data_IF_612645461409
#
_entry.id   IF_612645461409
#
_cell.length_a   1.000
_cell.length_b   1.000
_cell.length_c   1.000
_cell.angle_alpha   90.00
_cell.angle_beta   90.00
_cell.angle_gamma   90.00
#
_symmetry.space_group_name_H-M   'P 1'
#
loop_
_entity.id
_entity.type
_entity.pdbx_description
1 polymer ?
#
# COMPACT_ATOMS: atom_id res chain seq x y z
N UNK A 1 -16.74 16.58 -14.26
CA UNK A 1 -16.76 17.63 -12.73
C UNK A 1 -15.49 16.94 -11.72
N UNK A 2 -14.76 17.41 -11.71
CA UNK A 2 -13.51 17.35 -10.50
C UNK A 2 -13.97 16.52 -9.42
N UNK A 3 -13.56 14.95 -9.08
CA UNK A 3 -13.89 14.17 -7.99
C UNK A 3 -14.44 14.59 -6.68
N UNK A 4 -13.70 15.92 -6.30
CA UNK A 4 -14.12 16.58 -4.92
C UNK A 4 -15.99 16.70 -5.18
N UNK A 5 -16.00 16.21 -3.44
CA UNK A 5 -17.68 15.96 -3.28
C UNK A 5 -18.26 15.01 -3.91
N UNK A 6 -17.67 14.30 -4.56
CA UNK A 6 -18.66 13.39 -5.27
C UNK A 6 -18.26 11.67 -3.85
N UNK A 7 -19.09 10.72 -3.68
CA UNK A 7 -19.05 9.62 -3.09
C UNK A 7 -18.22 8.43 -3.43
N UNK A 8 -17.04 8.25 -2.83
CA UNK A 8 -16.17 7.07 -3.81
C UNK A 8 -16.78 5.54 -3.28
N UNK A 9 -17.06 5.06 -4.31
CA UNK A 9 -17.28 3.75 -4.07
C UNK A 9 -15.97 2.66 -4.48
N UNK A 10 -16.53 1.43 -4.01
CA UNK A 10 -15.12 0.64 -4.24
C UNK A 10 -15.01 -0.04 -5.56
N UNK A 11 -14.09 -0.17 -5.67
CA UNK A 11 -13.84 -0.61 -6.99
C UNK A 11 -13.84 -2.31 -7.55
N UNK A 12 -13.57 -2.58 -8.93
CA UNK A 12 -13.50 -3.96 -8.47
C UNK A 12 -12.42 -4.47 -10.06
N UNK A 13 -12.62 -5.74 -10.41
CA UNK A 13 -11.37 -6.39 -11.03
C UNK A 13 -11.07 -5.21 -12.89
N UNK A 14 -12.14 -4.54 -13.36
CA UNK A 14 -12.07 -3.97 -14.46
C UNK A 14 -11.65 -2.57 -14.65
N UNK A 15 -11.60 -1.91 -12.87
CA UNK A 15 -10.60 -0.97 -12.67
C UNK A 15 -9.50 -1.12 -13.15
N UNK A 16 -8.71 -2.17 -13.24
CA UNK A 16 -7.28 -2.88 -13.18
C UNK A 16 -7.20 -3.59 -14.55
N UNK A 17 -7.87 -3.53 -15.39
CA UNK A 17 -7.86 -3.70 -16.53
C UNK A 17 -7.27 -2.72 -17.75
N UNK A 18 -7.05 -2.92 -18.93
CA UNK A 18 -5.95 -2.51 -19.61
C UNK A 18 -6.43 -1.44 -20.07
N UNK A 19 -5.54 -0.31 -20.50
CA UNK A 19 -5.59 1.00 -21.20
C UNK A 19 -6.79 1.09 -22.12
N UNK A 20 -8.41 1.80 -22.15
CA UNK A 20 -9.53 1.57 -23.48
C UNK A 20 -8.87 2.99 -24.52
N UNK A 21 -8.31 3.09 -25.04
CA UNK A 21 -8.25 4.39 -26.04
C UNK A 21 -9.20 4.53 -26.99
N UNK A 22 -10.15 4.01 -26.86
CA UNK A 22 -11.08 4.27 -27.84
C UNK A 22 -12.34 5.03 -26.53
N UNK A 23 -12.07 4.55 -25.18
CA UNK A 23 -13.05 5.53 -24.63
C UNK A 23 -12.22 7.11 -24.16
N UNK A 24 -10.86 7.31 -24.44
CA UNK A 24 -10.40 8.02 -23.91
C UNK A 24 -10.77 9.37 -25.08
N UNK A 25 -11.11 10.46 -24.72
CA UNK A 25 -11.53 11.79 -25.23
C UNK A 25 -10.55 12.69 -25.11
N UNK A 26 -9.48 12.49 -24.70
CA UNK A 26 -8.10 13.45 -24.94
C UNK A 26 -8.22 14.56 -23.95
N UNK A 27 -9.19 14.50 -23.13
CA UNK A 27 -9.72 15.72 -22.39
C UNK A 27 -7.93 16.58 -21.61
N UNK A 28 -7.29 15.61 -20.79
CA UNK A 28 -6.18 15.39 -19.98
C UNK A 28 -6.63 15.52 -18.08
N UNK A 29 -7.41 15.32 -18.29
CA UNK A 29 -8.21 15.35 -16.77
C UNK A 29 -7.98 15.17 -15.55
N UNK A 30 -7.22 13.45 -16.14
CA UNK A 30 -6.47 12.71 -15.41
C UNK A 30 -5.20 12.77 -14.93
N UNK A 31 -4.15 13.28 -15.92
CA UNK A 31 -3.00 14.11 -15.30
C UNK A 31 -3.20 15.53 -15.21
N UNK A 32 -3.89 16.41 -15.43
CA UNK A 32 -3.78 17.48 -14.46
C UNK A 32 -4.03 17.59 -13.90
N UNK A 33 -5.30 16.59 -12.66
CA UNK A 33 -5.62 16.50 -11.54
C UNK A 33 -4.58 15.32 -10.44
N UNK A 34 -3.21 15.63 -11.37
CA UNK A 34 -2.42 14.13 -10.42
C UNK A 34 -1.76 15.12 -9.09
N UNK A 35 -1.90 14.62 -8.33
CA UNK A 35 -1.39 15.33 -6.93
C UNK A 35 0.07 15.28 -7.11
N UNK A 36 0.42 14.41 -7.45
CA UNK A 36 2.05 14.17 -7.76
C UNK A 36 3.14 14.82 -8.99
N UNK A 37 2.77 14.73 -9.85
CA UNK A 37 3.44 15.73 -11.35
C UNK A 37 2.88 16.81 -12.24
N UNK A 38 1.78 17.52 -11.04
CA UNK A 38 1.30 18.98 -11.23
C UNK A 38 1.51 19.82 -12.43
N UNK A 39 0.74 19.31 -13.31
CA UNK A 39 0.46 19.79 -14.94
C UNK A 39 -0.21 20.81 -15.16
N UNK A 40 -0.13 21.99 -15.77
CA UNK A 40 -1.18 22.17 -16.49
C UNK A 40 -1.90 21.71 -17.43
N UNK A 41 -3.28 22.45 -17.87
CA UNK A 41 -4.25 21.58 -18.58
C UNK A 41 -3.43 21.33 -19.92
N UNK A 42 -3.07 22.13 -20.60
CA UNK A 42 -2.56 22.09 -21.72
C UNK A 42 -1.42 21.17 -22.02
N UNK A 43 -0.14 21.05 -21.30
CA UNK A 43 0.61 20.40 -20.78
C UNK A 43 0.13 18.98 -20.66
N UNK A 44 -0.80 18.77 -19.64
CA UNK A 44 -1.77 17.15 -19.38
C UNK A 44 -2.06 16.81 -20.75
N UNK A 45 -2.77 17.28 -21.43
CA UNK A 45 -3.22 17.06 -22.89
C UNK A 45 -2.00 16.59 -23.74
N UNK A 46 -1.14 17.33 -24.28
CA UNK A 46 0.49 17.05 -24.66
C UNK A 46 0.74 15.84 -23.88
N UNK A 47 1.21 15.52 -22.59
CA UNK A 47 1.86 14.69 -22.23
C UNK A 47 0.71 13.20 -22.15
N UNK A 48 -0.87 13.44 -22.28
CA UNK A 48 -1.21 12.25 -22.46
C UNK A 48 -1.54 11.65 -24.25
N UNK A 49 -1.43 12.80 -25.01
CA UNK A 49 -1.27 12.41 -26.71
C UNK A 49 0.14 11.74 -26.82
N UNK A 50 1.41 12.43 -26.32
CA UNK A 50 2.51 11.60 -26.19
C UNK A 50 2.47 10.33 -25.89
N UNK A 51 2.57 9.81 -24.65
CA UNK A 51 1.80 8.66 -23.89
C UNK A 51 0.97 7.90 -24.74
N UNK A 52 -0.39 8.11 -25.81
CA UNK A 52 -1.24 7.12 -26.05
C UNK A 52 -0.59 6.90 -27.63
N UNK A 53 0.36 7.96 -28.34
CA UNK A 53 1.11 7.81 -29.24
C UNK A 53 2.69 7.59 -29.28
N UNK A 54 3.07 6.92 -28.26
CA UNK A 54 4.01 6.46 -27.72
C UNK A 54 5.58 7.28 -28.28
N UNK A 55 5.46 8.31 -28.47
CA UNK A 55 6.31 9.52 -28.92
C UNK A 55 7.28 9.54 -27.50
N UNK A 56 7.32 9.33 -26.02
CA UNK A 56 7.90 9.71 -25.04
C UNK A 56 6.74 10.59 -24.06
N UNK A 57 7.02 10.54 -23.07
CA UNK A 57 6.39 11.56 -22.11
C UNK A 57 7.79 12.76 -21.42
N UNK A 58 7.39 13.68 -20.93
CA UNK A 58 8.31 14.76 -20.44
C UNK A 58 8.38 14.39 -18.90
N UNK A 59 7.21 13.94 -18.48
CA UNK A 59 7.65 13.51 -16.89
C UNK A 59 6.73 12.74 -16.05
N UNK A 60 5.78 12.12 -17.46
CA UNK A 60 5.06 10.94 -16.93
C UNK A 60 5.64 9.62 -16.68
N UNK A 61 6.35 9.29 -18.07
CA UNK A 61 7.07 7.86 -17.45
C UNK A 61 8.06 7.46 -16.60
N UNK A 62 8.79 9.16 -15.95
CA UNK A 62 9.73 9.18 -15.33
C UNK A 62 9.49 9.51 -13.56
N UNK A 63 8.46 10.08 -13.63
CA UNK A 63 7.42 10.68 -12.34
C UNK A 63 6.66 9.93 -11.39
N UNK A 64 5.75 9.21 -12.22
CA UNK A 64 4.81 8.48 -11.78
C UNK A 64 5.07 7.67 -10.75
N UNK A 65 4.47 7.71 -9.81
CA UNK A 65 4.00 7.20 -8.36
C UNK A 65 3.13 5.67 -8.48
N UNK A 66 2.64 5.57 -9.49
CA UNK A 66 1.23 4.32 -10.25
C UNK A 66 0.42 4.20 -8.70
N UNK A 67 -0.58 5.34 -8.34
CA UNK A 67 -1.22 5.61 -6.94
C UNK A 67 -2.35 5.20 -7.62
N UNK A 68 -2.47 5.34 -8.96
CA UNK A 68 -4.08 5.12 -9.50
C UNK A 68 -5.05 6.45 -9.51
N UNK A 69 -4.96 7.20 -8.59
CA UNK A 69 -5.37 8.38 -8.96
C UNK A 69 -5.70 9.00 -10.45
N UNK A 70 -5.45 9.27 -11.36
CA UNK A 70 -5.51 9.08 -12.48
C UNK A 70 -6.93 8.18 -13.24
N UNK A 71 -7.13 7.41 -12.38
CA UNK A 71 -8.19 6.36 -13.25
C UNK A 71 -9.75 6.79 -12.83
N UNK A 72 -9.15 7.32 -11.08
CA UNK A 72 -10.34 7.99 -10.73
C UNK A 72 -11.00 9.47 -11.09
N UNK A 73 -10.22 10.57 -11.95
CA UNK A 73 -10.05 11.28 -12.43
C UNK A 73 -10.43 11.14 -14.31
N UNK A 74 -10.47 10.03 -14.53
CA UNK A 74 -10.46 9.76 -16.17
C UNK A 74 -12.46 10.12 -15.91
N UNK A 75 -12.99 10.60 -16.80
CA UNK A 75 -14.38 11.11 -16.86
C UNK A 75 -14.72 9.94 -17.96
N UNK A 76 -14.24 9.37 -19.02
CA UNK A 76 -14.47 8.26 -19.56
C UNK A 76 -13.97 6.72 -19.25
N UNK A 77 -13.70 6.79 -17.78
CA UNK A 77 -12.97 5.41 -17.35
C UNK A 77 -11.76 4.36 -18.22
N UNK A 78 -11.19 5.68 -18.78
CA UNK A 78 -10.17 4.57 -19.91
C UNK A 78 -9.45 4.22 -19.04
N UNK A 79 -8.82 3.98 -17.91
CA UNK A 79 -7.80 3.11 -17.16
C UNK A 79 -6.07 3.56 -17.81
N UNK A 80 -5.76 5.31 -17.48
CA UNK A 80 -4.47 5.45 -17.81
C UNK A 80 -3.75 5.03 -17.09
N UNK A 81 -3.55 4.91 -15.85
CA UNK A 81 -2.51 4.10 -14.98
C UNK A 81 -1.88 2.86 -15.47
N UNK A 82 -2.77 1.74 -16.23
CA UNK A 82 -2.35 0.97 -17.17
C UNK A 82 -1.76 0.66 -18.19
N UNK A 83 -2.16 2.48 -18.80
CA UNK A 83 -1.09 2.88 -19.84
C UNK A 83 0.32 2.89 -19.47
N UNK A 84 0.40 3.27 -18.39
CA UNK A 84 1.51 3.90 -18.08
C UNK A 84 2.53 2.33 -17.31
N UNK A 85 1.99 1.63 -16.67
CA UNK A 85 2.50 0.62 -16.30
C UNK A 85 2.65 -0.77 -17.87
N UNK A 86 2.09 -0.33 -18.73
CA UNK A 86 2.40 -1.39 -20.26
C UNK A 86 3.35 -0.22 -20.42
N UNK A 87 3.64 0.39 -20.52
CA UNK A 87 5.17 0.93 -20.90
C UNK A 87 6.13 0.88 -20.53
N UNK A 88 6.21 1.19 -19.10
CA UNK A 88 7.19 0.62 -17.84
C UNK A 88 7.54 -0.81 -18.23
N UNK A 89 6.33 -2.02 -18.53
CA UNK A 89 6.92 -3.06 -18.77
C UNK A 89 7.13 -3.18 -20.23
N UNK A 90 7.22 -2.56 -21.27
CA UNK A 90 7.85 -2.70 -22.50
C UNK A 90 9.14 -2.51 -21.66
N UNK A 91 9.56 -1.36 -21.48
CA UNK A 91 11.14 -0.33 -20.94
C UNK A 91 11.66 -1.59 -20.49
N UNK A 92 10.96 -2.06 -19.58
CA UNK A 92 11.70 -3.25 -18.59
C UNK A 92 12.13 -4.41 -19.72
N UNK A 93 11.50 -4.81 -20.89
CA UNK A 93 11.50 -6.01 -21.69
C UNK A 93 13.15 -5.52 -22.39
N UNK A 94 13.12 -4.25 -22.63
CA UNK A 94 13.90 -3.65 -23.55
C UNK A 94 15.13 -3.67 -22.97
N UNK A 95 14.99 -2.72 -21.68
CA UNK A 95 16.20 -2.44 -20.81
C UNK A 95 16.52 -3.10 -19.92
N UNK A 96 16.20 -3.92 -19.68
CA UNK A 96 15.85 -4.42 -18.24
C UNK A 96 16.01 -3.49 -16.99
N UNK A 97 16.33 -4.02 -16.00
CA UNK A 97 16.16 -3.27 -14.76
C UNK A 97 17.64 -2.47 -14.28
N UNK A 98 17.34 -1.64 -13.95
CA UNK A 98 18.41 -0.67 -13.02
C UNK A 98 18.83 -1.69 -12.10
N UNK A 99 19.98 -2.19 -11.24
CA UNK A 99 20.72 -2.70 -10.35
C UNK A 99 19.95 -2.27 -8.83
N UNK A 100 19.08 -1.00 -9.09
CA UNK A 100 18.95 -0.61 -7.66
C UNK A 100 17.37 -1.03 -7.47
N UNK A 101 16.65 -1.12 -8.74
CA UNK A 101 15.12 -1.51 -8.75
C UNK A 101 15.41 -2.85 -8.81
N UNK A 102 16.39 -3.47 -9.57
CA UNK A 102 16.40 -5.07 -8.90
C UNK A 102 16.46 -5.35 -7.14
N UNK A 103 17.29 -4.65 -6.71
CA UNK A 103 17.16 -4.95 -5.27
C UNK A 103 16.11 -4.63 -4.41
N UNK A 104 14.93 -4.15 -5.07
CA UNK A 104 14.01 -4.32 -4.44
C UNK A 104 12.75 -5.06 -5.03
N UNK A 105 13.02 -5.83 -5.84
CA UNK A 105 12.19 -6.74 -6.41
C UNK A 105 11.83 -8.39 -5.51
N UNK A 106 10.68 -8.75 -5.30
CA UNK A 106 10.55 -9.61 -3.93
C UNK A 106 10.33 -11.43 -5.01
N UNK A 107 11.42 -11.38 -5.99
CA UNK A 107 11.27 -12.78 -6.68
C UNK A 107 12.67 -13.16 -7.21
N UNK A 108 12.83 -14.24 -7.32
CA UNK A 108 14.16 -15.01 -8.13
C UNK A 108 14.25 -14.70 -9.13
N UNK A 109 15.28 -14.01 -9.97
CA UNK A 109 16.73 -14.24 -9.08
C UNK A 109 17.22 -13.24 -8.00
N UNK A 110 16.61 -12.12 -7.99
CA UNK A 110 17.00 -10.73 -7.59
C UNK A 110 16.96 -11.33 -5.74
N UNK A 111 17.57 -12.55 -6.02
CA UNK A 111 17.39 -12.79 -4.40
C UNK A 111 18.54 -12.93 -3.91
N UNK A 112 19.53 -12.35 -3.00
CA UNK A 112 19.47 -11.56 -1.61
C UNK A 112 19.45 -10.19 -3.17
N UNK A 113 17.94 -9.47 -1.70
CA UNK A 113 17.23 -8.41 -1.96
C UNK A 113 17.12 -6.98 -0.81
N UNK A 114 16.70 -5.94 -0.80
CA UNK A 114 16.19 -5.15 0.26
C UNK A 114 15.83 -5.71 1.23
N UNK A 115 14.50 -6.90 1.01
CA UNK A 115 13.60 -7.17 2.39
C UNK A 115 14.49 -8.68 3.02
N UNK A 116 15.60 -9.74 2.36
CA UNK A 116 16.48 -10.72 3.14
C UNK A 116 17.40 -9.75 4.11
N UNK A 117 17.81 -8.97 3.38
CA UNK A 117 18.94 -7.97 4.05
C UNK A 117 18.01 -7.22 5.68
N UNK A 118 16.78 -6.70 5.25
CA UNK A 118 16.01 -6.67 6.66
C UNK A 118 15.91 -7.62 7.59
N UNK A 119 15.30 -8.76 7.11
CA UNK A 119 15.15 -9.74 7.75
C UNK A 119 16.59 -10.71 8.61
N UNK A 120 17.63 -10.34 7.80
CA UNK A 120 18.82 -10.72 8.73
C UNK A 120 19.46 -9.80 9.53
N UNK A 121 18.77 -8.72 9.95
CA UNK A 121 19.34 -7.65 10.67
C UNK A 121 17.79 -7.18 11.71
N UNK A 122 17.00 -8.00 11.63
CA UNK A 122 15.68 -7.49 12.32
C UNK A 122 16.46 -8.85 14.32
N UNK A 123 15.75 -8.27 15.23
CA UNK A 123 15.68 -8.92 16.55
C UNK A 123 15.84 -10.50 16.18
N UNK A 124 15.95 -10.92 17.42
CA UNK A 124 16.10 -12.31 17.50
C UNK A 124 15.08 -12.97 17.70
N UNK A 125 14.14 -12.15 18.59
CA UNK A 125 12.74 -13.13 19.17
C UNK A 125 12.12 -13.13 17.49
N UNK A 126 12.12 -11.34 17.01
CA UNK A 126 11.08 -11.42 16.22
C UNK A 126 11.45 -12.17 14.55
N UNK A 127 12.94 -12.60 14.36
CA UNK A 127 13.39 -13.84 13.77
C UNK A 127 12.79 -15.16 13.84
N UNK A 128 12.65 -15.48 15.28
CA UNK A 128 11.89 -16.34 15.95
C UNK A 128 10.04 -16.30 15.30
N UNK A 129 9.71 -15.42 15.64
CA UNK A 129 8.43 -15.05 15.52
C UNK A 129 8.24 -14.97 13.72
N UNK A 130 9.08 -14.25 12.74
CA UNK A 130 8.50 -14.93 11.61
C UNK A 130 8.75 -16.28 11.25
N UNK A 131 9.95 -17.14 12.03
CA UNK A 131 9.58 -18.16 11.55
C UNK A 131 8.66 -19.24 12.12
N UNK A 132 8.14 -18.79 12.84
CA UNK A 132 6.87 -19.33 12.94
C UNK A 132 5.68 -19.88 12.03
N UNK A 133 5.63 -18.45 11.27
CA UNK A 133 4.42 -18.09 10.33
C UNK A 133 5.12 -18.91 9.22
N UNK A 134 5.99 -19.65 9.04
CA UNK A 134 6.28 -20.67 7.89
C UNK A 134 5.70 -22.40 8.17
N UNK A 135 5.00 -22.54 8.80
CA UNK A 135 4.33 -23.88 8.94
C UNK A 135 3.28 -23.88 7.82
N UNK A 136 3.39 -25.06 7.17
CA UNK A 136 2.12 -25.53 5.49
C UNK A 136 1.41 -26.48 6.93
N UNK A 137 1.56 -27.12 7.93
CA UNK A 137 0.49 -27.87 8.59
C UNK A 137 -1.11 -27.35 8.39
N UNK A 138 -2.14 -28.52 8.41
CA UNK A 138 -3.24 -27.53 8.07
C UNK A 138 -3.46 -26.30 9.15
N UNK A 139 -4.63 -25.45 8.47
CA UNK A 139 -5.01 -24.46 9.19
C UNK A 139 -5.77 -25.24 10.84
N UNK A 140 -6.07 -24.74 11.70
CA UNK A 140 -6.60 -25.29 12.80
C UNK A 140 -8.29 -24.34 12.77
N UNK A 141 -8.44 -23.30 12.45
CA UNK A 141 -9.79 -23.12 11.51
C UNK A 141 -9.98 -22.70 10.14
N UNK A 142 -11.41 -22.03 9.42
CA UNK A 142 -10.84 -21.77 8.42
C UNK A 142 -10.35 -20.59 7.67
N UNK A 143 -9.82 -19.85 8.69
CA UNK A 143 -9.24 -18.14 8.01
C UNK A 143 -7.53 -18.46 8.49
N UNK A 144 -6.69 -18.10 7.19
CA UNK A 144 -5.24 -17.79 6.85
C UNK A 144 -5.06 -16.14 7.18
N UNK A 145 -4.35 -15.83 8.08
CA UNK A 145 -3.99 -14.30 8.46
C UNK A 145 -2.96 -14.36 7.49
N UNK A 146 -2.67 -13.17 6.79
CA UNK A 146 -1.68 -13.30 5.50
C UNK A 146 -0.96 -11.58 6.65
N UNK A 147 0.29 -11.79 6.68
CA UNK A 147 0.79 -10.60 7.02
C UNK A 147 1.28 -9.91 5.75
N UNK A 148 1.45 -10.06 4.64
CA UNK A 148 2.19 -9.52 3.70
C UNK A 148 3.46 -9.02 4.24
N UNK A 149 4.25 -8.86 3.01
CA UNK A 149 6.04 -8.51 3.40
C UNK A 149 6.54 -7.14 4.07
N UNK A 150 5.84 -6.28 4.30
CA UNK A 150 6.13 -5.65 4.72
C UNK A 150 5.63 -5.09 6.24
N UNK A 151 4.88 -6.48 6.61
CA UNK A 151 4.53 -6.48 8.55
C UNK A 151 5.17 -7.32 8.74
N UNK A 152 5.92 -8.52 7.90
CA UNK A 152 7.06 -9.00 8.14
C UNK A 152 8.02 -8.42 8.86
N UNK A 153 8.58 -7.48 8.32
CA UNK A 153 9.38 -6.30 8.56
C UNK A 153 9.25 -5.43 9.83
N UNK A 154 8.04 -5.71 10.54
CA UNK A 154 7.59 -5.51 11.59
C UNK A 154 6.57 -5.90 12.52
N UNK A 155 7.02 -7.09 12.24
CA UNK A 155 6.42 -8.44 13.07
C UNK A 155 5.63 -8.16 13.95
N UNK A 156 6.67 -7.82 15.13
CA UNK A 156 5.95 -6.36 16.39
C UNK A 156 5.12 -5.84 16.30
N UNK A 157 3.70 -5.34 15.38
CA UNK A 157 2.89 -4.76 15.42
C UNK A 157 1.82 -5.82 15.82
N UNK A 158 2.07 -7.06 15.20
CA UNK A 158 1.10 -8.25 15.44
C UNK A 158 0.98 -8.28 16.68
N UNK A 159 1.66 -8.38 17.61
CA UNK A 159 2.23 -8.94 18.92
C UNK A 159 1.14 -8.45 20.20
N UNK A 160 -0.10 -7.92 19.74
CA UNK A 160 -1.39 -7.61 20.11
C UNK A 160 -2.60 -8.35 20.79
N UNK A 161 -3.01 -8.66 22.19
CA UNK A 161 -3.49 -9.69 22.45
C UNK A 161 -5.02 -9.41 21.17
N UNK A 162 -5.02 -8.21 20.93
CA UNK A 162 -6.23 -8.62 19.64
C UNK A 162 -6.01 -9.86 18.79
N UNK A 163 -5.01 -10.30 18.31
CA UNK A 163 -4.32 -10.67 17.49
C UNK A 163 -3.77 -12.29 17.94
N UNK A 164 -3.86 -12.48 19.16
CA UNK A 164 -3.22 -13.73 19.78
C UNK A 164 -4.46 -15.22 19.38
N UNK A 165 -5.15 -14.57 18.98
CA UNK A 165 -6.17 -16.16 18.35
C UNK A 165 -5.80 -16.12 16.87
N UNK A 166 -5.07 -15.29 16.44
CA UNK A 166 -5.02 -15.13 14.46
C UNK A 166 -3.45 -16.32 14.04
N UNK A 167 -4.75 -17.00 13.33
CA UNK A 167 -3.62 -18.02 12.65
C UNK A 167 -2.72 -17.40 11.43
N UNK A 168 -1.43 -16.55 11.93
CA UNK A 168 -0.81 -16.15 11.12
C UNK A 168 0.21 -17.08 10.01
N UNK A 169 -0.13 -16.86 9.13
CA UNK A 169 0.87 -17.49 7.52
C UNK A 169 1.68 -16.72 6.60
N UNK A 170 2.71 -17.15 6.40
CA UNK A 170 3.63 -16.82 5.48
C UNK A 170 4.65 -16.32 5.37
N UNK A 171 5.41 -16.20 4.23
CA UNK A 171 7.04 -15.72 4.24
C UNK A 171 7.38 -15.15 2.83
N UNK A 172 8.70 -14.18 2.75
CA UNK A 172 8.76 -13.22 2.07
C UNK A 172 8.79 -13.85 0.39
N UNK A 173 8.81 -15.39 0.25
CA UNK A 173 8.48 -16.39 -1.21
C UNK A 173 7.06 -15.92 -1.22
N UNK A 174 6.22 -15.59 -0.37
CA UNK A 174 4.36 -15.64 -0.58
C UNK A 174 4.18 -14.20 -0.39
N UNK A 175 5.27 -12.80 -1.29
CA UNK A 175 4.91 -12.30 -0.97
C UNK A 175 3.30 -11.90 -2.16
N UNK A 176 2.82 -11.08 -2.23
CA UNK A 176 1.40 -10.98 -2.88
C UNK A 176 1.72 -10.17 -4.45
N UNK A 177 2.88 -9.53 -4.28
CA UNK A 177 3.57 -9.23 -5.77
C UNK A 177 3.21 -7.19 -6.11
N UNK A 178 2.22 -7.42 -5.17
CA UNK A 178 1.97 -5.75 -5.16
C UNK A 178 3.02 -4.81 -5.61
N UNK A 179 4.22 -4.83 -5.72
CA UNK A 179 5.37 -3.99 -6.08
C UNK A 179 5.56 -4.23 -7.37
N UNK A 180 5.18 -5.75 -8.44
CA UNK A 180 5.47 -5.94 -9.61
C UNK A 180 4.46 -5.14 -10.03
N UNK A 181 3.17 -5.19 -9.53
CA UNK A 181 1.94 -4.72 -10.41
C UNK A 181 2.36 -3.10 -10.19
N UNK A 182 3.14 -2.58 -9.89
CA UNK A 182 3.18 -1.08 -9.50
C UNK A 182 4.08 -0.60 -10.49
N UNK A 183 5.09 -1.60 -10.51
CA UNK A 183 6.31 -1.64 -11.27
C UNK A 183 5.96 -1.76 -12.70
N UNK A 184 5.21 -2.47 -13.31
CA UNK A 184 4.36 -2.98 -14.79
C UNK A 184 5.36 -3.97 -14.80
N UNK A 185 5.60 -5.25 -13.87
CA UNK A 185 6.23 -6.18 -14.31
C UNK A 185 4.98 -7.57 -14.16
N UNK A 186 4.08 -7.11 -15.39
CA UNK A 186 3.33 -8.06 -16.19
C UNK A 186 3.42 -9.70 -15.92
N UNK A 187 4.86 -10.22 -16.56
CA UNK A 187 5.18 -11.19 -16.97
C UNK A 187 5.23 -12.37 -15.33
N UNK A 188 6.14 -11.37 -14.31
CA UNK A 188 6.11 -11.75 -13.03
C UNK A 188 5.26 -12.05 -12.14
N UNK A 189 4.44 -11.06 -12.16
CA UNK A 189 2.83 -11.18 -11.53
C UNK A 189 2.22 -12.57 -11.74
N UNK A 190 2.21 -13.29 -12.86
CA UNK A 190 1.62 -14.54 -13.33
C UNK A 190 2.39 -15.78 -12.13
N UNK A 191 3.63 -15.86 -12.38
CA UNK A 191 4.66 -16.11 -11.35
C UNK A 191 4.50 -16.19 -9.96
N UNK A 192 4.16 -15.32 -9.66
CA UNK A 192 3.35 -14.81 -8.29
C UNK A 192 2.27 -15.48 -8.00
N UNK A 193 0.86 -15.44 -8.92
CA UNK A 193 0.03 -15.98 -8.68
C UNK A 193 -0.16 -17.28 -9.04
N UNK A 194 0.52 -18.56 -9.59
CA UNK A 194 1.02 -19.47 -9.66
C UNK A 194 1.53 -20.16 -8.58
N UNK A 195 1.95 -19.17 -7.84
CA UNK A 195 3.21 -19.37 -6.37
C UNK A 195 1.95 -19.41 -5.34
N UNK A 196 1.52 -18.29 -5.25
CA UNK A 196 0.34 -18.28 -4.15
C UNK A 196 -0.78 -19.16 -4.36
N UNK A 197 -1.66 -19.71 -5.31
CA UNK A 197 -2.22 -20.93 -6.13
C UNK A 197 -2.19 -22.49 -5.25
N UNK A 198 -0.80 -22.10 -5.47
CA UNK A 198 0.01 -23.58 -5.06
C UNK A 198 -0.14 -23.85 -3.31
N UNK A 199 0.29 -22.28 -2.80
CA UNK A 199 -0.02 -22.10 -1.35
C UNK A 199 -1.11 -22.42 -0.61
N UNK A 200 -2.16 -21.46 -0.97
CA UNK A 200 -3.48 -21.80 -0.86
C UNK A 200 -4.11 -23.17 -1.13
N UNK A 201 -3.80 -23.50 -2.27
CA UNK A 201 -4.30 -25.40 -2.49
C UNK A 201 -3.72 -26.31 -1.43
N UNK A 202 -2.75 -26.19 -0.85
CA UNK A 202 -1.82 -26.28 0.06
C UNK A 202 -2.53 -26.50 1.37
N UNK A 203 -3.04 -25.08 1.90
CA UNK A 203 -3.14 -24.32 3.76
C UNK A 203 -4.95 -24.92 3.65
N UNK A 204 -5.57 -24.29 2.30
CA UNK A 204 -6.84 -24.66 2.12
C UNK A 204 -7.57 -23.65 2.89
N UNK A 205 -7.53 -22.33 2.80
CA UNK A 205 -8.15 -21.50 3.93
C UNK A 205 -9.44 -21.05 3.35
N UNK A 206 -10.68 -20.86 3.64
CA UNK A 206 -11.87 -20.62 3.34
C UNK A 206 -11.53 -19.06 3.39
N UNK A 207 -11.25 -18.19 3.61
CA UNK A 207 -11.40 -16.79 4.69
C UNK A 207 -9.76 -16.52 4.64
N UNK A 208 -9.42 -15.36 3.85
CA UNK A 208 -8.47 -14.48 4.07
C UNK A 208 -8.63 -13.40 4.54
N UNK A 209 -8.13 -13.38 5.94
CA UNK A 209 -7.53 -11.55 6.83
C UNK A 209 -6.36 -11.15 6.47
N UNK A 210 -5.84 -9.87 5.52
CA UNK A 210 -4.87 -9.61 5.31
C UNK A 210 -4.88 -8.44 6.43
N UNK A 211 -3.64 -8.39 6.85
CA UNK A 211 -2.80 -7.18 7.81
C UNK A 211 -2.40 -6.35 6.83
N UNK A 212 -2.84 -6.21 5.18
CA UNK A 212 -2.21 -4.85 4.44
C UNK A 212 -3.12 -4.16 3.78
N UNK A 213 -3.33 -2.96 3.57
CA UNK A 213 -4.60 -2.54 2.77
C UNK A 213 -3.80 -2.96 1.26
N UNK A 214 -3.06 -2.99 0.52
CA UNK A 214 -2.32 -3.24 -0.31
C UNK A 214 -2.52 -4.18 -0.64
N UNK A 215 -2.17 -5.34 -0.23
CA UNK A 215 -2.69 -7.06 -0.06
C UNK A 215 -4.44 -6.92 -0.60
N UNK A 216 -4.79 -6.44 0.65
CA UNK A 216 -6.21 -6.52 0.62
C UNK A 216 -6.83 -6.44 -1.30
N UNK A 217 -6.21 -5.25 -1.75
CA UNK A 217 -6.78 -5.37 -2.78
C UNK A 217 -6.01 -5.58 -4.03
N UNK A 218 -4.78 -6.32 -3.59
CA UNK A 218 -4.23 -7.08 -4.64
C UNK A 218 -5.18 -8.06 -4.68
N UNK A 219 -4.98 -9.14 -3.70
CA UNK A 219 -5.68 -10.23 -3.83
C UNK A 219 -7.48 -9.89 -3.82
N UNK A 220 -8.10 -9.05 -3.98
CA UNK A 220 -9.53 -8.34 -4.19
C UNK A 220 -9.67 -8.80 -5.40
N UNK A 221 -9.02 -7.49 -6.62
CA UNK A 221 -9.29 -7.00 -7.35
C UNK A 221 -8.03 -6.90 -8.54
N UNK A 222 -6.94 -7.35 -7.99
CA UNK A 222 -5.57 -7.43 -8.74
C UNK A 222 -5.14 -8.64 -9.80
N UNK A 223 -5.23 -9.80 -8.59
CA UNK A 223 -4.60 -10.98 -9.09
C UNK A 223 -5.32 -11.63 -9.68
N UNK A 224 -6.55 -11.78 -9.59
CA UNK A 224 -7.72 -12.21 -10.71
C UNK A 224 -7.01 -12.15 -11.92
N UNK A 225 -6.99 -11.05 -12.74
CA UNK A 225 -6.44 -10.73 -13.87
C UNK A 225 -4.83 -10.94 -14.01
N UNK A 226 -4.43 -11.48 -13.39
CA UNK A 226 -3.44 -12.29 -13.05
C UNK A 226 -3.16 -13.86 -13.17
N UNK A 227 -4.20 -14.57 -12.90
CA UNK A 227 -4.19 -15.93 -13.19
C UNK A 227 -4.36 -16.39 -11.49
N UNK A 228 -4.61 -15.94 -10.65
CA UNK A 228 -4.90 -16.69 -9.05
C UNK A 228 -6.25 -17.53 -8.97
N UNK A 229 -5.79 -18.52 -9.42
CA UNK A 229 -7.29 -19.12 -9.48
C UNK A 229 -8.07 -20.00 -8.13
N UNK A 230 -7.18 -19.66 -6.64
CA UNK A 230 -7.88 -20.06 -5.38
C UNK A 230 -9.02 -19.15 -5.30
N UNK A 231 -9.83 -19.43 -4.86
CA UNK A 231 -11.56 -18.91 -4.88
C UNK A 231 -11.29 -19.03 -3.43
N UNK A 232 -11.87 -17.64 -2.38
CA UNK A 232 -11.99 -17.57 -1.20
C UNK A 232 -13.63 -16.88 -0.91
N UNK A 233 -14.12 -17.84 0.08
CA UNK A 233 -15.36 -17.30 0.75
C UNK A 233 -15.12 -16.05 1.01
N UNK A 234 -14.04 -15.38 1.47
CA UNK A 234 -14.18 -14.15 1.83
C UNK A 234 -12.63 -13.12 2.21
N UNK A 235 -12.99 -12.10 1.68
CA UNK A 235 -11.16 -11.42 1.88
C UNK A 235 -11.57 -9.99 2.83
N UNK A 236 -10.88 -10.16 3.88
CA UNK A 236 -11.04 -9.10 5.36
C UNK A 236 -10.08 -8.41 5.12
N UNK A 237 -9.73 -6.70 5.28
CA UNK A 237 -8.94 -6.17 5.92
C UNK A 237 -8.54 -6.41 7.50
N UNK A 238 -7.26 -6.04 7.76
CA UNK A 238 -7.46 -6.23 9.45
C UNK A 238 -8.02 -4.78 9.83
N UNK A 239 -8.28 -3.54 9.14
CA UNK A 239 -8.90 -2.21 9.83
C UNK A 239 -10.93 -2.66 9.80
N UNK A 240 -11.23 -3.58 8.59
CA UNK A 240 -12.74 -4.28 8.99
C UNK A 240 -12.56 -4.99 10.40
N UNK A 241 -11.77 -5.72 10.88
CA UNK A 241 -11.48 -7.30 11.42
C UNK A 241 -11.52 -5.94 12.70
N UNK A 242 -10.83 -5.42 12.61
CA UNK A 242 -10.77 -4.28 13.85
C UNK A 242 -11.75 -3.71 14.46
N UNK A 243 -12.45 -3.61 13.35
CA UNK A 243 -14.13 -2.44 13.49
C UNK A 243 -14.65 -2.94 13.77
N UNK A 244 -15.03 -4.16 13.60
CA UNK A 244 -15.88 -5.29 13.35
C UNK A 244 -16.11 -5.71 15.44
N UNK A 245 -14.59 -5.81 15.71
CA UNK A 245 -14.51 -6.37 16.90
C UNK A 245 -14.73 -5.34 17.89
N UNK A 246 -14.42 -4.14 17.90
CA UNK A 246 -14.70 -3.16 18.35
C UNK A 246 -16.60 -2.88 18.35
N UNK A 247 -17.00 -2.75 17.79
CA UNK A 247 -18.37 -2.48 17.21
C UNK A 247 -19.31 -3.99 18.35
N UNK A 248 -18.37 -5.03 18.50
CA UNK A 248 -19.02 -6.47 19.22
C UNK A 248 -18.45 -6.10 20.41
N UNK A 249 -17.86 -5.41 21.00
CA UNK A 249 -17.23 -4.81 22.38
C UNK A 249 -16.39 -6.17 22.87
N UNK A 250 -15.20 -6.56 21.78
CA UNK A 250 -14.53 -7.24 21.89
C UNK A 250 -13.02 -6.88 22.61
N UNK A 251 -12.98 -5.95 21.98
CA UNK A 251 -11.87 -4.96 22.26
C UNK A 251 -12.19 -3.88 23.05
N UNK A 252 -11.96 -3.53 24.65
CA UNK A 252 -12.33 -3.12 25.31
C UNK A 252 -10.78 -1.71 25.72
N UNK A 253 -11.11 -0.19 25.28
CA UNK A 253 -10.63 0.84 25.75
C UNK A 253 -10.91 0.56 27.11
N UNK A 254 -9.01 1.00 27.74
CA UNK A 254 -8.57 0.63 28.89
C UNK A 254 -8.21 2.31 29.17
N UNK A 255 -7.97 3.25 28.12
CA UNK A 255 -7.06 4.63 28.07
C UNK A 255 -7.69 5.10 26.71
N UNK A 256 -8.04 6.42 27.22
CA UNK A 256 -8.03 7.69 25.76
C UNK A 256 -7.23 8.32 25.81
N UNK A 257 -6.57 8.13 24.43
CA UNK A 257 -5.16 8.98 24.20
C UNK A 257 -4.91 10.29 24.36
N UNK A 258 -5.91 10.70 23.62
CA UNK A 258 -6.07 12.21 24.51
C UNK A 258 -4.90 12.93 22.73
N UNK A 259 -4.21 12.35 22.33
CA UNK A 259 -3.55 13.30 21.13
C UNK A 259 -4.21 13.00 19.95
N UNK A 260 -3.51 14.73 18.88
CA UNK A 260 -4.11 14.83 17.53
C UNK A 260 -2.83 14.19 16.73
N UNK A 261 -3.61 13.55 15.71
CA UNK A 261 -2.99 12.92 14.21
C UNK A 261 -3.27 13.85 13.13
N UNK A 262 -2.10 13.85 12.29
CA UNK A 262 -2.67 13.76 11.21
C UNK A 262 -2.56 12.02 10.29
N UNK A 263 -3.52 11.88 8.92
CA UNK A 263 -3.08 10.28 8.49
C UNK A 263 -2.46 10.46 7.02
N UNK A 264 -1.30 9.58 7.42
CA UNK A 264 -0.85 9.36 5.75
C UNK A 264 -1.29 8.04 5.26
N UNK A 265 -2.77 8.09 4.61
CA UNK A 265 -3.56 6.97 3.52
C UNK A 265 -2.57 6.11 3.17
N UNK A 266 -3.19 4.95 3.15
CA UNK A 266 -2.43 4.15 2.23
C UNK A 266 -3.00 4.22 0.20
N UNK A 267 -2.21 4.19 -0.67
CA UNK A 267 -2.24 4.22 -1.85
C UNK A 267 -3.41 3.53 -2.28
N UNK A 268 -3.59 2.81 -2.09
CA UNK A 268 -5.29 1.65 -1.87
C UNK A 268 -6.21 1.97 -1.42
N UNK A 269 -6.17 3.21 -0.36
CA UNK A 269 -7.24 2.89 0.61
C UNK A 269 -8.63 3.27 -0.48
N UNK A 270 -8.16 4.57 -1.48
CA UNK A 270 -9.64 5.00 -2.27
C UNK A 270 -10.16 3.67 -3.11
N UNK A 271 -9.24 2.82 -3.52
CA UNK A 271 -10.04 1.29 -4.13
C UNK A 271 -11.30 0.55 -3.47
N UNK A 272 -11.23 1.17 -1.74
CA UNK A 272 -12.69 0.62 -1.11
C UNK A 272 -13.70 1.71 -0.79
N UNK A 273 -13.40 2.97 -1.19
CA UNK A 273 -14.08 3.99 -1.51
C UNK A 273 -14.07 4.56 0.49
N UNK A 274 -14.99 5.54 0.66
CA UNK A 274 -14.97 6.21 1.25
C UNK A 274 -15.50 5.48 2.90
N UNK A 275 -16.48 4.28 2.75
CA UNK A 275 -16.79 3.56 3.99
C UNK A 275 -15.44 3.21 4.75
N UNK A 276 -14.67 2.93 3.90
CA UNK A 276 -13.25 2.02 3.80
C UNK A 276 -12.17 2.82 4.89
N UNK A 277 -11.97 4.14 3.58
CA UNK A 277 -11.54 5.64 3.75
C UNK A 277 -11.86 6.14 5.40
N UNK A 278 -13.06 5.73 6.04
CA UNK A 278 -13.65 6.11 7.05
C UNK A 278 -13.00 5.20 8.71
N UNK A 279 -12.76 4.14 8.16
CA UNK A 279 -12.46 3.15 9.27
C UNK A 279 -11.38 3.54 10.27
N UNK A 280 -9.75 3.91 9.63
CA UNK A 280 -9.22 4.72 10.50
C UNK A 280 -9.63 5.51 10.83
N UNK A 281 -10.22 6.84 10.35
CA UNK A 281 -11.23 7.81 11.69
C UNK A 281 -11.66 7.40 12.61
N UNK A 282 -12.90 6.27 12.32
CA UNK A 282 -13.45 5.84 13.23
C UNK A 282 -13.13 4.99 14.76
N UNK A 283 -11.91 4.61 14.11
CA UNK A 283 -11.10 3.71 15.02
C UNK A 283 -10.26 4.67 15.84
N UNK A 284 -9.64 5.73 15.38
CA UNK A 284 -8.42 6.50 16.01
C UNK A 284 -9.59 7.46 16.83
N UNK A 285 -10.45 7.78 16.44
CA UNK A 285 -11.63 8.72 17.36
C UNK A 285 -12.07 7.95 18.53
N UNK A 286 -12.31 6.46 17.99
CA UNK A 286 -13.08 5.65 19.22
C UNK A 286 -12.03 5.34 19.90
N UNK A 287 -10.90 5.59 20.10
CA UNK A 287 -9.72 5.44 21.04
C UNK A 287 -9.08 7.23 21.38
N UNK A 288 -10.24 7.87 21.31
CA UNK A 288 -10.02 9.33 21.71
C UNK A 288 -8.82 9.98 20.99
N UNK A 289 -8.44 9.65 20.34
CA UNK A 289 -7.22 10.31 19.32
C UNK A 289 -8.11 10.96 18.11
N UNK A 290 -7.63 12.71 18.48
CA UNK A 290 -8.64 14.03 16.93
C UNK A 290 -7.68 13.92 15.81
N UNK A 291 -8.37 13.71 14.60
CA UNK A 291 -7.85 13.82 13.09
C UNK A 291 -7.94 15.03 12.69
N UNK A 292 -6.87 15.38 12.39
CA UNK A 292 -6.53 16.89 11.58
C UNK A 292 -5.76 16.23 10.34
N UNK A 293 -6.61 16.37 9.41
CA UNK A 293 -6.29 16.10 7.65
C UNK A 293 -5.94 16.77 6.99
N UNK A 294 -4.75 16.15 6.51
CA UNK A 294 -3.86 17.35 5.72
C UNK A 294 -4.25 17.25 4.14
N UNK A 295 -3.88 18.57 3.23
CA UNK A 295 -4.74 18.73 1.95
C UNK A 295 -4.77 17.70 0.99
N UNK A 296 -3.65 16.84 1.11
CA UNK A 296 -3.31 15.18 0.69
C UNK A 296 -4.40 14.15 0.85
N UNK A 297 -5.39 14.22 1.04
CA UNK A 297 -6.43 13.04 1.79
C UNK A 297 -7.11 12.35 0.50
N UNK A 298 -7.67 11.21 0.75
CA UNK A 298 -8.96 10.73 0.21
C UNK A 298 -8.44 10.54 -1.15
N UNK A 299 -9.17 11.09 -2.08
CA UNK A 299 -9.01 11.13 -3.72
C UNK A 299 -8.03 11.13 -3.69
N UNK A 300 -7.34 12.72 -3.53
CA UNK A 300 -6.20 13.47 -3.82
C UNK A 300 -5.15 13.18 -2.94
N UNK A 301 -5.09 12.21 -2.06
CA UNK A 301 -4.17 10.81 -1.56
C UNK A 301 -2.88 11.12 -2.62
N UNK A 302 -1.61 11.15 -1.70
CA UNK A 302 -0.49 11.17 -2.27
C UNK A 302 0.27 9.84 -2.01
N UNK A 303 0.99 9.13 -2.56
CA UNK A 303 1.58 8.19 -2.17
C UNK A 303 3.07 8.45 -0.88
N UNK A 304 3.28 8.01 0.21
CA UNK A 304 4.12 8.14 0.87
C UNK A 304 5.83 8.33 0.87
N UNK A 305 6.00 8.28 -0.23
CA UNK A 305 7.28 8.79 -1.35
C UNK A 305 7.59 7.49 -1.48
N UNK A 306 7.59 6.40 -1.44
CA UNK A 306 8.33 5.23 -1.82
C UNK A 306 8.02 4.68 -3.92
N UNK A 307 6.70 5.26 -3.85
CA UNK A 307 6.20 5.33 -5.56
C UNK A 307 7.21 5.81 -6.29
N UNK A 308 7.38 6.76 -5.85
CA UNK A 308 8.38 7.75 -6.42
C UNK A 308 10.17 6.98 -6.92
N UNK A 309 10.05 5.63 -6.48
CA UNK A 309 10.84 4.56 -7.10
C UNK A 309 10.81 4.04 -8.18
N UNK A 310 9.22 3.54 -8.57
CA UNK A 310 8.67 2.73 -9.53
C UNK A 310 8.96 2.40 -10.84
N UNK A 311 9.03 4.05 -11.41
CA UNK A 311 9.27 3.93 -12.85
C UNK A 311 10.60 3.71 -12.89
N UNK A 312 11.20 2.80 -14.00
CA UNK A 312 11.96 2.20 -14.58
C UNK A 312 13.19 2.78 -14.50
N UNK A 313 13.07 4.28 -14.85
CA UNK A 313 14.82 5.09 -15.17
C UNK A 313 14.61 5.56 -13.20
N UNK A 314 13.05 5.80 -12.52
CA UNK A 314 13.46 5.79 -10.93
C UNK A 314 14.42 5.07 -10.05
N UNK A 315 14.22 3.84 -11.04
CA UNK A 315 14.97 2.58 -9.78
C UNK A 315 15.06 2.72 -8.31
N UNK A 316 14.13 3.27 -7.78
CA UNK A 316 14.46 3.12 -5.98
C UNK A 316 15.22 4.21 -5.86
N UNK A 317 15.18 5.54 -6.47
CA UNK A 317 16.68 6.44 -6.62
C UNK A 317 16.75 6.92 -4.93
N UNK A 318 16.95 7.15 -4.28
CA UNK A 318 17.23 7.78 -3.07
C UNK A 318 16.68 9.44 -3.12
N UNK A 319 17.35 9.83 -3.71
CA UNK A 319 16.69 11.41 -3.79
C UNK A 319 15.52 11.88 -4.06
N UNK A 320 14.85 10.78 -5.10
CA UNK A 320 13.58 10.85 -5.68
C UNK A 320 12.45 10.53 -4.91
N UNK A 321 12.55 9.25 -3.62
CA UNK A 321 12.47 8.95 -2.59
C UNK A 321 11.88 10.13 -1.78
N UNK A 322 13.04 10.68 -1.19
CA UNK A 322 12.67 11.78 -0.62
C UNK A 322 12.54 12.82 -0.71
N UNK A 323 12.31 13.29 -2.09
CA UNK A 323 11.70 14.38 -2.56
C UNK A 323 10.31 14.46 -2.26
N UNK A 324 9.85 12.75 -2.98
CA UNK A 324 8.04 12.85 -2.59
C UNK A 324 7.93 12.58 -1.14
N UNK A 325 8.72 12.38 -0.60
CA UNK A 325 7.95 12.01 0.90
C UNK A 325 8.27 13.25 1.75
N UNK A 326 8.98 14.79 1.54
CA UNK A 326 9.38 15.68 1.98
C UNK A 326 8.20 16.26 1.89
N UNK A 327 7.23 16.23 0.50
CA UNK A 327 6.31 16.54 0.41
C UNK A 327 4.99 16.22 1.18
N UNK A 328 4.88 15.55 1.48
CA UNK A 328 3.67 14.37 2.84
C UNK A 328 4.33 14.90 3.90
N UNK A 329 5.67 15.25 4.07
CA UNK A 329 5.58 15.89 5.55
C UNK A 329 6.07 17.10 5.90
N UNK A 330 5.94 17.96 4.60
CA UNK A 330 5.59 19.73 4.35
C UNK A 330 4.00 19.97 4.95
N UNK A 331 2.94 19.48 4.65
CA UNK A 331 1.97 19.28 4.72
C UNK A 331 1.46 18.61 6.23
N UNK A 332 2.08 17.42 6.75
CA UNK A 332 1.73 17.11 8.03
C UNK A 332 2.05 18.48 9.04
N UNK A 333 3.41 18.99 8.60
CA UNK A 333 3.33 20.33 10.11
C UNK A 333 2.44 21.10 9.86
N UNK A 334 2.22 21.75 8.39
CA UNK A 334 1.00 22.54 8.66
C UNK A 334 -0.22 22.65 9.15
N UNK A 335 -0.63 21.27 9.75
CA UNK A 335 -1.62 20.34 10.58
C UNK A 335 -1.44 20.55 11.90
N UNK A 336 -0.49 21.10 12.25
CA UNK A 336 -0.58 21.06 13.85
C UNK A 336 -0.45 20.36 14.26
N UNK A 337 -0.89 18.55 14.12
CA UNK A 337 -0.92 17.49 14.80
C UNK A 337 0.34 16.65 15.59
N UNK A 338 0.39 16.14 16.68
CA UNK A 338 0.97 15.53 17.23
C UNK A 338 1.87 14.96 16.99
N UNK A 339 1.30 14.05 15.98
CA UNK A 339 1.89 12.97 15.30
C UNK A 339 1.37 12.46 13.96
N UNK A 340 1.90 11.48 13.33
CA UNK A 340 1.56 10.90 11.88
C UNK A 340 1.06 9.42 11.84
N UNK A 341 0.16 9.61 11.81
CA UNK A 341 -0.48 7.88 12.18
C UNK A 341 -0.55 7.87 10.76
N UNK A 342 -0.08 6.25 10.04
CA UNK A 342 -0.32 5.10 9.31
C UNK A 342 -1.04 4.16 10.12
N UNK A 343 -1.42 3.48 8.53
CA UNK A 343 -1.71 2.24 8.63
C UNK A 343 -1.81 1.35 7.55
N UNK A 344 -0.52 1.26 7.05
CA UNK A 344 0.38 0.52 6.34
C UNK A 344 1.72 0.72 6.55
N UNK A 345 1.94 -0.72 6.91
CA UNK A 345 3.39 -0.76 7.51
C UNK A 345 4.79 -0.64 6.33
N UNK A 346 4.09 -0.27 5.06
CA UNK A 346 4.84 0.17 3.70
C UNK A 346 5.45 1.74 3.72
N UNK A 347 4.32 2.54 4.50
CA UNK A 347 4.19 3.99 4.64
C UNK A 347 4.94 4.08 6.08
N UNK A 348 4.88 3.05 6.96
CA UNK A 348 5.51 3.43 8.15
C UNK A 348 7.11 3.35 7.75
N UNK A 349 7.61 2.14 7.23
CA UNK A 349 8.76 2.25 6.65
C UNK A 349 9.60 3.65 6.11
N UNK A 350 8.62 3.99 5.16
CA UNK A 350 9.21 5.17 4.39
C UNK A 350 9.09 6.35 5.40
N UNK A 351 8.14 6.65 5.77
CA UNK A 351 7.71 7.50 6.78
C UNK A 351 8.86 7.82 8.10
N UNK A 352 9.25 6.88 8.52
CA UNK A 352 10.11 6.92 9.78
C UNK A 352 11.75 7.02 8.84
N UNK A 353 12.03 6.46 8.03
CA UNK A 353 12.96 6.72 6.91
C UNK A 353 13.21 8.48 6.79
N UNK A 354 12.11 8.66 6.34
CA UNK A 354 12.43 10.42 5.60
C UNK A 354 12.16 11.16 7.00
N UNK A 355 11.84 10.34 8.25
CA UNK A 355 11.85 11.38 9.39
C UNK A 355 12.83 11.81 10.23
N UNK A 356 13.73 10.71 10.23
CA UNK A 356 14.99 10.56 10.79
C UNK A 356 15.89 11.51 9.96
N UNK A 357 15.38 11.98 8.29
CA UNK A 357 16.76 12.35 7.36
C UNK A 357 16.51 13.91 7.50
N UNK A 358 14.87 14.31 7.74
CA UNK A 358 14.75 15.83 7.61
C UNK A 358 13.68 16.56 9.06
N UNK A 359 13.10 15.35 9.95
CA UNK A 359 12.73 16.27 11.12
C UNK A 359 12.80 15.41 12.32
N UNK A 360 13.89 15.82 13.57
CA UNK A 360 13.63 15.05 14.83
C UNK A 360 12.57 15.34 15.62
N UNK A 361 11.26 15.70 15.75
CA UNK A 361 10.15 16.36 16.26
C UNK A 361 9.58 15.02 15.89
N UNK A 362 8.62 15.14 15.14
CA UNK A 362 6.89 14.37 14.58
C UNK A 362 7.11 13.38 14.58
N UNK A 363 6.49 12.76 15.50
CA UNK A 363 6.53 10.85 15.86
C UNK A 363 5.84 10.27 14.44
N UNK A 364 5.82 9.38 13.75
CA UNK A 364 5.41 8.32 13.30
C UNK A 364 4.70 7.12 13.86
N UNK A 365 3.65 6.63 13.69
CA UNK A 365 2.97 5.73 14.67
C UNK A 365 2.23 4.70 13.35
N UNK A 366 2.02 3.53 13.35
CA UNK A 366 1.39 2.63 13.33
C UNK A 366 -0.13 2.69 13.88
N UNK A 367 -1.49 2.30 12.81
CA UNK A 367 -2.50 2.48 13.71
C UNK A 367 -2.86 1.31 14.98
N UNK A 368 -2.10 0.22 14.50
CA UNK A 368 -1.84 -0.79 15.91
C UNK A 368 -1.31 -0.15 17.30
N UNK A 369 -0.12 0.50 16.99
CA UNK A 369 0.31 0.69 18.12
C UNK A 369 -0.26 1.99 19.28
N UNK A 370 -1.03 2.61 18.07
CA UNK A 370 -2.58 3.58 19.33
C UNK A 370 -3.15 2.65 19.41
N UNK A 371 -3.97 2.11 18.61
CA UNK A 371 -4.86 0.63 19.79
C UNK A 371 -4.06 -0.10 20.89
N UNK A 372 -2.51 -0.39 20.43
CA UNK A 372 -2.42 -1.11 21.32
C UNK A 372 -2.00 -0.37 22.71
N UNK A 373 -1.65 0.90 22.65
CA UNK A 373 -1.72 1.73 24.03
C UNK A 373 -3.10 2.66 24.48
N UNK A 374 -4.19 2.44 23.74
CA UNK A 374 -5.35 2.25 23.96
C UNK A 374 -6.20 1.54 24.68
N UNK A 375 -5.32 0.18 24.37
CA UNK A 375 -5.78 -1.19 25.34
C UNK A 375 -5.34 -1.51 26.17
N UNK A 376 -4.31 -0.58 27.12
CA UNK A 376 -3.48 -0.41 27.79
C UNK A 376 -2.16 -1.62 27.63
N UNK A 377 -1.64 -1.78 26.35
CA UNK A 377 -0.93 -2.48 26.13
C UNK A 377 0.44 -1.71 25.77
N UNK A 378 1.75 -1.79 25.76
CA UNK A 378 3.08 -1.30 25.30
C UNK A 378 3.16 -1.43 23.68
N UNK A 379 3.37 -0.79 22.93
CA UNK A 379 3.75 -1.06 21.83
C UNK A 379 5.19 -1.66 21.52
N UNK A 380 5.80 -2.61 21.08
CA UNK A 380 7.31 -2.51 20.94
C UNK A 380 8.13 -2.01 20.67
N UNK A 381 7.48 -1.11 19.70
CA UNK A 381 8.79 -0.13 19.22
C UNK A 381 9.33 1.12 20.12
N UNK A 382 7.98 1.40 20.96
CA UNK A 382 8.51 2.31 22.36
C UNK A 382 9.41 1.28 22.94
N UNK A 383 9.83 -0.21 23.07
CA UNK A 383 10.64 -0.70 24.36
C UNK A 383 11.98 -0.98 23.63
N UNK A 384 11.70 -0.80 22.50
CA UNK A 384 13.34 -0.52 21.69
C UNK A 384 13.82 0.82 21.44
N UNK A 385 13.29 1.85 22.14
CA UNK A 385 13.74 3.16 22.13
C UNK A 385 14.57 3.47 23.38
#
# INVERSE_FOLDING_TARGET
>A
MPLKNKELLPVNEDFFSEFEKEKCNFCGDCLNNCPIIDLSKEEAKRELENLISGQGTKKILSECQSCFTCDFYCPENAHPTNLILQKWNRQYKEEGLKVRGEYYMTLYPHYPNFRSYVMEHLPKETKKLVASWASLEPLKGDTLTYPGCNVITFAELTQTSIFKDLEIRGRLEYCCGETLFRTGYKEKLFQVSERLDKWFNTLKPKHLLVLCTAGTNVFKNVLPNYGLKYQFESIKSYLEYIWEKIQNNEIVIRKKLDLTVTIQESCYAKMFGDEYMNLPRKILNYIGVTVKESPAIREDMRCCGIGAGFSVDSAYHPLKIRSSALKNLKDFKNTDADAVCVYCAGCLATLMTAQKLSFKNMKVYHILELIQMAIGETPISEKAK
#
